data_IF_392131907066
#
_entry.id   IF_392131907066
#
_cell.length_a   1.000
_cell.length_b   1.000
_cell.length_c   1.000
_cell.angle_alpha   90.00
_cell.angle_beta   90.00
_cell.angle_gamma   90.00
#
_symmetry.space_group_name_H-M   'P 1'
#
loop_
_entity.id
_entity.type
_entity.pdbx_description
1 polymer ?
#
# COMPACT_ATOMS: atom_id res chain seq x y z
N UNK A 1 -2.45 -6.37 21.60
CA UNK A 1 -1.14 -7.58 21.34
C UNK A 1 -0.33 -8.05 22.31
N UNK A 2 -0.02 -8.81 23.24
CA UNK A 2 1.24 -8.74 24.40
C UNK A 2 1.82 -9.19 24.23
N UNK A 3 3.15 -8.40 24.80
CA UNK A 3 4.65 -8.83 24.88
C UNK A 3 4.79 -10.13 24.61
N UNK A 4 4.37 -10.81 25.66
CA UNK A 4 4.53 -12.45 25.78
C UNK A 4 3.83 -13.48 25.38
N UNK A 5 2.62 -13.18 23.84
CA UNK A 5 2.31 -13.40 23.24
C UNK A 5 3.55 -13.82 22.04
N UNK A 6 4.14 -12.46 21.64
CA UNK A 6 4.91 -12.31 20.56
C UNK A 6 5.91 -13.09 20.93
N UNK A 7 6.37 -13.00 21.72
CA UNK A 7 7.85 -13.53 22.35
C UNK A 7 7.62 -14.97 22.13
N UNK A 8 6.66 -15.65 22.89
CA UNK A 8 6.30 -16.91 22.46
C UNK A 8 6.17 -17.26 21.40
N UNK A 9 5.40 -16.87 20.35
CA UNK A 9 5.67 -17.37 19.12
C UNK A 9 7.21 -17.30 18.34
N UNK A 10 7.24 -16.32 18.37
CA UNK A 10 9.07 -16.38 17.93
C UNK A 10 9.79 -17.16 18.77
N UNK A 11 9.77 -17.58 19.65
CA UNK A 11 10.88 -18.42 20.22
C UNK A 11 9.79 -20.27 19.75
N UNK A 12 8.62 -20.07 19.42
CA UNK A 12 8.13 -21.27 18.91
C UNK A 12 8.97 -21.63 17.42
N UNK A 13 9.06 -20.54 16.89
CA UNK A 13 9.71 -20.92 15.20
C UNK A 13 9.19 -21.28 14.19
N UNK A 14 7.73 -21.28 14.56
CA UNK A 14 6.66 -22.04 13.40
C UNK A 14 6.13 -20.63 13.06
N UNK A 15 5.69 -19.55 13.64
CA UNK A 15 4.95 -18.83 12.89
C UNK A 15 6.41 -17.53 11.33
N UNK A 16 5.19 -18.08 10.54
CA UNK A 16 5.73 -17.38 8.96
C UNK A 16 5.21 -16.44 8.93
N UNK A 17 4.30 -16.39 9.53
CA UNK A 17 3.38 -14.84 8.82
C UNK A 17 2.75 -14.81 9.82
N UNK A 18 2.77 -12.97 10.46
CA UNK A 18 1.83 -12.20 11.24
C UNK A 18 0.85 -11.51 10.32
N UNK A 19 -0.17 -11.35 10.67
CA UNK A 19 -1.13 -10.74 10.18
C UNK A 19 -1.98 -9.49 11.05
N UNK A 20 -1.82 -8.73 11.16
CA UNK A 20 -2.15 -7.60 12.13
C UNK A 20 -3.54 -6.43 11.47
N UNK A 21 -5.00 -6.54 11.64
CA UNK A 21 -5.75 -5.69 11.51
C UNK A 21 -5.61 -4.57 12.86
N UNK A 22 -6.00 -3.46 12.23
CA UNK A 22 -6.14 -1.93 12.57
C UNK A 22 -7.63 -1.69 12.25
N UNK A 23 -8.35 -1.63 13.24
CA UNK A 23 -9.69 -1.28 13.23
C UNK A 23 -10.21 -0.06 14.25
N UNK A 24 -10.66 0.96 13.88
CA UNK A 24 -11.16 1.91 15.34
C UNK A 24 -10.20 2.84 15.35
N UNK A 25 -10.49 3.58 16.51
CA UNK A 25 -9.37 4.68 17.14
C UNK A 25 -8.57 3.95 17.98
N UNK A 26 -7.20 4.57 17.11
CA UNK A 26 -6.13 3.94 17.83
C UNK A 26 -5.99 5.07 19.09
N UNK A 27 -6.02 4.39 20.39
CA UNK A 27 -5.48 5.89 21.51
C UNK A 27 -3.87 5.84 21.62
N UNK A 28 -3.44 6.99 22.35
CA UNK A 28 -2.27 6.91 22.83
C UNK A 28 -1.36 6.07 24.23
N UNK A 29 -2.87 5.20 24.77
CA UNK A 29 -2.50 3.97 25.59
C UNK A 29 -2.32 3.13 25.13
N UNK A 30 -2.08 2.53 23.04
CA UNK A 30 -1.75 1.59 22.94
C UNK A 30 -0.12 1.15 23.65
N UNK A 31 -0.32 0.10 24.07
CA UNK A 31 1.28 -0.15 24.13
C UNK A 31 2.26 -0.63 23.02
N UNK A 32 3.18 0.27 23.15
CA UNK A 32 4.22 0.12 22.35
C UNK A 32 4.78 -1.59 22.37
N UNK A 33 4.23 -2.67 21.33
CA UNK A 33 4.60 -3.38 22.15
C UNK A 33 5.81 -3.37 21.86
N UNK A 34 7.03 -4.09 22.62
CA UNK A 34 8.56 -3.64 22.85
C UNK A 34 9.16 -4.21 21.78
N UNK A 35 10.04 -3.28 21.49
CA UNK A 35 10.92 -3.37 20.12
C UNK A 35 11.89 -4.84 19.82
N UNK A 36 12.01 -5.45 21.16
CA UNK A 36 12.43 -6.73 20.73
C UNK A 36 12.05 -8.02 20.65
N UNK A 37 10.48 -7.83 20.84
CA UNK A 37 9.56 -8.75 20.42
C UNK A 37 9.70 -8.85 18.62
N UNK A 38 9.65 -7.24 18.16
CA UNK A 38 9.59 -7.51 16.61
C UNK A 38 10.48 -8.12 15.99
N UNK A 39 11.55 -7.80 16.58
CA UNK A 39 12.89 -7.74 15.81
C UNK A 39 13.06 -9.37 15.74
N UNK A 40 12.93 -10.19 17.09
CA UNK A 40 12.95 -11.65 16.88
C UNK A 40 11.95 -12.45 16.04
N UNK A 41 11.00 -11.77 15.59
CA UNK A 41 9.95 -12.22 14.41
C UNK A 41 10.77 -12.09 13.04
N UNK A 42 11.62 -11.36 12.96
CA UNK A 42 12.60 -11.27 11.75
C UNK A 42 13.45 -12.30 11.76
N UNK A 43 14.50 -12.05 12.56
CA UNK A 43 15.24 -13.27 12.44
C UNK A 43 14.65 -14.43 12.35
N UNK A 44 14.00 -15.46 12.84
CA UNK A 44 13.41 -16.60 12.33
C UNK A 44 12.27 -16.37 11.35
N UNK A 45 12.50 -15.08 10.70
CA UNK A 45 11.83 -15.43 9.11
C UNK A 45 10.68 -15.07 8.68
N UNK A 46 10.52 -14.85 10.08
CA UNK A 46 8.61 -14.51 10.18
C UNK A 46 8.25 -13.32 9.13
N UNK A 47 7.56 -13.16 8.12
CA UNK A 47 6.98 -12.13 7.65
C UNK A 47 5.87 -11.21 8.49
N UNK A 48 5.53 -9.99 8.59
CA UNK A 48 4.46 -9.36 8.81
C UNK A 48 3.95 -8.46 8.09
N UNK A 49 2.66 -8.74 7.89
CA UNK A 49 1.25 -7.53 7.17
C UNK A 49 0.55 -6.88 7.83
N UNK A 50 0.81 -5.50 7.86
CA UNK A 50 -0.63 -4.82 8.78
C UNK A 50 -1.49 -3.69 7.42
N UNK A 51 -2.59 -4.47 7.77
CA UNK A 51 -3.69 -3.99 7.28
C UNK A 51 -4.89 -2.68 8.10
N UNK A 52 -4.85 -1.49 7.84
CA UNK A 52 -5.62 -0.61 8.86
C UNK A 52 -6.81 0.08 7.96
N UNK A 53 -7.80 0.18 8.68
CA UNK A 53 -9.19 0.07 8.05
C UNK A 53 -10.41 0.98 9.01
N UNK A 54 -10.40 1.52 8.21
CA UNK A 54 -11.37 3.20 8.70
C UNK A 54 -10.76 3.88 9.77
N UNK A 55 -9.57 3.66 9.83
CA UNK A 55 -8.64 4.27 11.15
C UNK A 55 -7.99 6.04 11.02
N UNK A 56 -8.66 7.05 10.65
CA UNK A 56 -7.89 8.04 10.54
C UNK A 56 -6.60 8.57 12.02
N UNK A 57 -7.31 8.04 13.40
CA UNK A 57 -6.54 8.46 14.54
C UNK A 57 -5.11 6.86 14.07
N UNK A 58 -5.19 5.98 13.55
CA UNK A 58 -3.98 5.40 13.33
C UNK A 58 -2.88 6.03 12.56
N UNK A 59 -2.91 7.06 11.75
CA UNK A 59 -2.28 7.97 10.94
C UNK A 59 -1.57 8.89 12.03
N UNK A 60 -2.36 9.55 13.15
CA UNK A 60 -2.02 10.33 14.33
C UNK A 60 -0.29 9.35 15.08
N UNK A 61 -0.85 8.48 15.22
CA UNK A 61 -0.31 6.83 15.93
C UNK A 61 0.79 6.13 14.60
N UNK A 62 1.06 6.13 13.91
CA UNK A 62 1.58 5.29 12.46
C UNK A 62 2.94 4.51 13.32
N UNK A 63 3.49 5.57 13.84
CA UNK A 63 4.92 5.36 14.65
C UNK A 63 4.88 3.59 15.23
N UNK A 64 3.81 3.96 16.12
CA UNK A 64 3.76 2.93 17.42
C UNK A 64 2.71 1.62 16.16
N UNK A 65 2.55 1.98 15.40
CA UNK A 65 1.36 0.57 15.06
C UNK A 65 2.26 0.24 13.82
N UNK A 66 3.42 0.68 13.28
CA UNK A 66 4.27 0.28 12.58
C UNK A 66 5.55 0.52 13.06
N UNK A 67 6.02 -0.39 13.95
CA UNK A 67 7.77 -0.13 14.21
C UNK A 67 8.83 -0.26 14.08
N UNK A 68 9.76 0.05 13.91
CA UNK A 68 10.76 0.00 13.13
C UNK A 68 11.17 -1.55 12.78
N UNK A 69 11.72 -2.04 13.56
CA UNK A 69 11.61 -3.39 13.50
C UNK A 69 10.78 -4.39 13.48
N UNK A 70 9.43 -3.79 13.03
CA UNK A 70 8.21 -5.25 12.59
C UNK A 70 9.45 -5.44 11.09
N UNK A 71 8.91 -6.87 11.07
CA UNK A 71 9.25 -7.70 9.43
C UNK A 71 8.05 -7.06 8.43
N UNK A 72 8.18 -6.38 8.32
CA UNK A 72 6.75 -5.47 7.48
C UNK A 72 7.17 -5.70 6.16
N UNK A 73 6.05 -6.40 5.53
CA UNK A 73 6.37 -6.79 4.43
C UNK A 73 4.75 -6.62 3.04
N UNK A 74 3.94 -6.18 3.84
CA UNK A 74 2.51 -5.80 3.09
C UNK A 74 1.56 -4.83 4.42
N UNK A 75 1.78 -3.33 3.40
CA UNK A 75 1.30 -2.17 3.98
C UNK A 75 0.02 -2.22 3.50
N UNK A 76 -1.09 -2.40 4.03
CA UNK A 76 -2.44 -1.89 3.76
C UNK A 76 -3.31 -0.88 4.15
N UNK A 77 -4.02 0.09 3.67
CA UNK A 77 -4.48 1.24 4.50
C UNK A 77 -5.72 1.46 3.33
N UNK A 78 -7.12 1.34 4.22
CA UNK A 78 -8.20 1.76 3.21
C UNK A 78 -9.19 2.66 4.36
N UNK A 79 -9.63 3.53 3.52
CA UNK A 79 -10.28 4.19 3.87
C UNK A 79 -9.68 5.33 5.50
N UNK A 80 -8.30 5.51 5.52
CA UNK A 80 -7.23 5.89 6.48
C UNK A 80 -7.57 7.20 6.09
N UNK A 81 -7.94 8.50 5.20
CA UNK A 81 -8.52 9.28 5.48
C UNK A 81 -6.99 9.86 5.25
N UNK A 82 -6.53 11.10 5.44
CA UNK A 82 -5.07 12.35 5.25
C UNK A 82 -4.41 11.52 5.95
N UNK A 83 -3.44 10.94 4.64
CA UNK A 83 -1.62 10.83 5.52
C UNK A 83 -1.12 11.46 5.91
N UNK A 84 -0.36 11.09 6.66
CA UNK A 84 0.52 11.96 7.07
C UNK A 84 2.22 12.17 6.08
N UNK A 85 2.47 13.39 5.92
CA UNK A 85 3.30 14.15 5.62
C UNK A 85 4.78 13.16 5.59
N UNK A 86 5.07 12.41 6.71
CA UNK A 86 6.37 11.92 6.79
C UNK A 86 5.99 10.62 6.92
N UNK A 87 4.97 9.14 6.47
CA UNK A 87 4.58 7.98 6.21
C UNK A 87 5.86 7.73 5.34
N UNK A 88 5.46 8.23 3.90
CA UNK A 88 6.35 7.53 2.88
C UNK A 88 8.14 7.49 3.31
N UNK A 89 8.35 8.79 3.91
CA UNK A 89 9.71 8.60 4.15
C UNK A 89 9.85 7.75 5.27
N UNK A 90 8.98 7.59 6.35
CA UNK A 90 9.46 6.76 7.63
C UNK A 90 9.31 5.02 6.51
N UNK A 91 8.25 4.60 6.09
CA UNK A 91 8.21 3.79 5.39
C UNK A 91 9.38 3.49 4.55
N UNK A 92 10.27 4.05 3.75
CA UNK A 92 11.06 4.26 3.34
C UNK A 92 12.38 4.08 3.81
N UNK A 93 12.55 4.79 5.30
CA UNK A 93 13.43 4.62 6.28
C UNK A 93 13.88 3.32 6.66
N UNK A 94 12.37 2.58 7.46
CA UNK A 94 12.56 1.25 7.96
C UNK A 94 12.32 0.20 7.83
N UNK A 95 11.29 0.21 6.82
CA UNK A 95 10.95 -1.09 5.75
C UNK A 95 11.43 -1.39 4.68
N UNK A 96 12.06 -0.34 3.76
CA UNK A 96 12.04 -0.55 2.39
C UNK A 96 12.77 -1.65 1.99
N UNK A 97 13.63 -2.44 2.83
CA UNK A 97 13.74 -3.64 2.18
C UNK A 97 13.10 -5.01 1.82
N UNK A 98 12.30 -4.91 2.99
CA UNK A 98 10.91 -6.09 3.17
C UNK A 98 9.74 -5.88 2.32
N UNK A 99 9.60 -4.66 2.09
CA UNK A 99 8.38 -3.99 1.62
C UNK A 99 8.18 -5.09 0.38
N UNK A 100 6.91 -5.79 0.26
CA UNK A 100 6.46 -5.92 -0.83
C UNK A 100 5.33 -5.84 -1.66
N UNK A 101 4.34 -5.06 -0.32
CA UNK A 101 3.12 -5.06 -1.11
C UNK A 101 2.78 -3.24 -0.40
N UNK A 102 2.55 -2.65 -1.14
CA UNK A 102 1.72 -1.47 -0.30
C UNK A 102 0.30 -0.85 -1.54
N UNK A 103 -0.07 -1.28 -0.27
CA UNK A 103 -1.97 -0.86 -1.04
C UNK A 103 -2.30 0.37 -0.57
N UNK A 104 -3.19 1.63 -1.05
CA UNK A 104 -3.67 2.73 -0.43
C UNK A 104 -5.10 3.39 -1.11
N UNK A 105 -5.86 2.91 -0.58
CA UNK A 105 -7.59 3.17 -0.76
C UNK A 105 -8.15 4.34 0.48
N UNK A 106 -8.98 4.80 -0.62
CA UNK A 106 -9.50 6.17 -0.10
C UNK A 106 -11.08 6.12 -1.42
N UNK A 107 -12.09 6.90 -1.00
CA UNK A 107 -12.89 7.22 -1.24
C UNK A 107 -12.78 8.29 -2.28
N UNK A 108 -13.33 8.06 -3.69
CA UNK A 108 -13.29 9.17 -5.07
C UNK A 108 -14.16 9.65 -5.02
N UNK A 109 -15.42 9.87 -3.98
CA UNK A 109 -16.28 11.08 -4.12
C UNK A 109 -16.34 11.82 -5.51
N UNK A 110 -17.38 11.70 -5.79
CA UNK A 110 -18.05 11.92 -7.08
C UNK A 110 -18.03 13.54 -7.24
N UNK A 111 -17.18 14.28 -6.86
CA UNK A 111 -17.01 15.83 -7.48
C UNK A 111 -15.65 15.76 -8.43
N UNK A 112 -15.77 15.86 -9.88
CA UNK A 112 -15.04 16.32 -10.67
C UNK A 112 -14.26 15.10 -11.33
N UNK A 113 -13.33 15.06 -12.57
CA UNK A 113 -13.13 14.47 -13.66
C UNK A 113 -11.47 13.69 -12.70
N UNK A 114 -11.03 14.30 -11.76
CA UNK A 114 -10.42 13.70 -10.96
C UNK A 114 -9.83 13.48 -10.17
N UNK A 115 -9.10 12.29 -8.66
CA UNK A 115 -9.24 12.58 -6.96
C UNK A 115 -9.08 13.18 -7.00
N UNK A 116 -9.69 14.49 -6.15
CA UNK A 116 -9.08 15.76 -5.52
C UNK A 116 -7.99 15.68 -3.78
N UNK A 117 -7.66 14.58 -3.96
CA UNK A 117 -6.66 13.69 -2.78
C UNK A 117 -5.72 13.59 -3.80
N UNK A 118 -4.29 14.73 -2.67
CA UNK A 118 -3.21 14.69 -3.65
C UNK A 118 -2.39 13.16 -2.89
N UNK A 119 -1.56 12.30 -2.71
CA UNK A 119 -0.45 11.67 -1.86
C UNK A 119 0.46 13.21 -1.06
N UNK A 120 0.61 12.88 0.05
CA UNK A 120 1.54 14.09 0.63
C UNK A 120 2.82 14.10 0.48
N UNK A 121 2.74 15.51 -0.57
CA UNK A 121 4.41 15.60 -0.94
C UNK A 121 4.80 17.01 -0.67
N UNK A 122 5.86 17.35 -0.82
CA UNK A 122 6.33 18.56 -0.02
C UNK A 122 7.22 19.05 -1.23
N UNK A 123 7.15 20.29 -1.69
CA UNK A 123 8.22 21.07 -3.09
C UNK A 123 9.39 20.84 -2.63
N UNK A 124 10.18 20.13 -3.67
CA UNK A 124 11.59 19.34 -3.92
C UNK A 124 12.07 18.59 -3.57
N UNK A 125 10.53 17.03 -3.09
CA UNK A 125 11.03 16.36 -2.88
C UNK A 125 10.87 15.23 -3.70
N UNK A 126 11.24 14.25 -3.99
CA UNK A 126 10.84 13.53 -5.09
C UNK A 126 9.12 12.98 -4.52
N UNK A 127 8.42 12.65 -5.91
CA UNK A 127 6.96 12.25 -5.55
C UNK A 127 7.30 10.82 -5.07
N UNK A 128 6.28 10.70 -3.91
CA UNK A 128 6.31 9.65 -2.78
C UNK A 128 6.22 7.95 -3.99
N UNK A 129 5.01 8.10 -4.59
CA UNK A 129 5.80 7.04 -5.37
C UNK A 129 7.07 6.26 -5.82
N UNK A 130 7.24 7.58 -6.43
CA UNK A 130 8.42 7.35 -7.38
C UNK A 130 9.97 6.92 -5.78
N UNK A 131 9.84 7.34 -5.22
CA UNK A 131 10.26 7.12 -3.68
C UNK A 131 10.36 5.81 -3.24
N UNK A 132 9.13 5.89 -2.92
CA UNK A 132 8.74 3.86 -2.88
C UNK A 132 9.01 3.00 -3.78
N UNK A 133 8.85 3.30 -5.18
CA UNK A 133 9.41 2.57 -5.84
C UNK A 133 11.22 2.24 -6.26
N UNK A 134 11.64 3.48 -6.30
CA UNK A 134 12.75 3.34 -5.87
C UNK A 134 13.70 2.48 -4.86
N UNK A 135 13.25 3.19 -3.46
CA UNK A 135 13.94 2.91 -1.80
C UNK A 135 13.21 1.16 -2.07
N UNK A 136 12.35 0.90 -2.17
CA UNK A 136 12.00 -0.70 -1.91
C UNK A 136 12.16 -1.55 -3.16
N UNK A 137 13.71 -2.20 -3.05
CA UNK A 137 13.89 -3.29 -4.33
C UNK A 137 12.78 -4.27 -4.40
N UNK A 138 12.26 -4.52 -3.47
CA UNK A 138 11.12 -5.94 -3.04
C UNK A 138 10.01 -5.70 -3.48
N UNK A 139 9.22 -4.41 -4.01
CA UNK A 139 8.52 -4.34 -4.04
C UNK A 139 7.63 -4.83 -5.42
N UNK A 140 6.82 -5.33 -5.14
CA UNK A 140 5.99 -6.49 -6.05
C UNK A 140 4.34 -6.48 -6.58
N UNK A 141 3.96 -5.62 -5.18
CA UNK A 141 2.37 -4.83 -5.31
C UNK A 141 2.40 -3.51 -5.21
N UNK A 142 1.68 -2.76 -6.20
CA UNK A 142 1.59 -1.30 -5.69
C UNK A 142 0.41 -0.70 -5.88
N UNK A 143 -0.65 -0.36 -4.95
CA UNK A 143 -2.44 -0.24 -5.39
C UNK A 143 -2.42 1.26 -5.00
N UNK A 144 -2.76 2.39 -5.48
CA UNK A 144 -3.63 3.57 -5.53
C UNK A 144 -4.82 4.13 -5.95
N UNK A 145 -5.78 4.48 -4.78
CA UNK A 145 -7.16 4.12 -5.32
C UNK A 145 -7.22 5.46 -4.45
N UNK A 146 -8.31 6.25 -4.99
CA UNK A 146 -8.61 7.49 -4.23
C UNK A 146 -7.75 8.83 -4.47
N UNK A 147 -6.64 8.59 -4.92
CA UNK A 147 -5.69 9.79 -5.16
C UNK A 147 -5.04 10.20 -6.34
N UNK A 148 -4.89 11.27 -6.41
CA UNK A 148 -4.13 11.80 -7.98
C UNK A 148 -2.75 11.68 -8.06
N UNK A 149 -2.31 10.86 -9.30
CA UNK A 149 -1.17 10.55 -9.52
C UNK A 149 -1.13 11.11 -11.11
N UNK A 150 0.48 11.74 -11.23
CA UNK A 150 0.55 11.95 -12.55
C UNK A 150 0.84 10.75 -13.64
N UNK A 151 0.54 10.91 -15.03
CA UNK A 151 1.08 9.78 -15.59
C UNK A 151 2.57 9.57 -15.76
N UNK A 152 3.03 10.77 -15.45
CA UNK A 152 4.76 10.69 -15.19
C UNK A 152 5.27 9.69 -14.29
N UNK A 153 4.70 9.94 -13.09
CA UNK A 153 4.52 9.17 -12.02
C UNK A 153 4.69 7.52 -11.98
N UNK A 154 3.28 7.24 -12.81
CA UNK A 154 3.34 5.51 -13.49
C UNK A 154 4.29 5.13 -14.27
N UNK A 155 4.60 6.17 -15.45
CA UNK A 155 5.94 5.71 -16.33
C UNK A 155 6.96 5.62 -15.47
N UNK A 156 7.10 6.18 -14.49
CA UNK A 156 8.55 6.49 -13.44
C UNK A 156 8.93 5.54 -12.07
N UNK A 157 7.61 5.00 -12.21
CA UNK A 157 7.21 3.87 -11.08
C UNK A 157 7.74 2.62 -12.12
N UNK A 158 7.09 2.07 -12.91
CA UNK A 158 7.23 1.17 -13.65
C UNK A 158 8.55 1.06 -14.40
N UNK A 159 9.16 2.03 -14.76
CA UNK A 159 10.72 1.98 -15.38
C UNK A 159 11.72 1.72 -14.49
N UNK A 160 11.44 1.90 -12.85
CA UNK A 160 11.92 1.60 -11.80
C UNK A 160 11.86 -0.10 -10.93
N UNK A 161 10.79 -0.32 -11.32
CA UNK A 161 10.64 -1.91 -10.83
C UNK A 161 10.58 -2.82 -12.10
N UNK A 162 10.00 -2.56 -12.99
CA UNK A 162 10.48 -3.34 -14.23
C UNK A 162 9.33 -3.97 -14.08
N UNK A 163 9.12 -5.79 -14.90
CA UNK A 163 8.94 -6.84 -14.37
C UNK A 163 9.13 -7.30 -13.10
N UNK A 164 9.53 -7.01 -11.72
CA UNK A 164 10.00 -7.39 -10.69
C UNK A 164 8.11 -6.63 -9.91
N UNK A 165 7.68 -5.87 -10.76
CA UNK A 165 5.63 -5.20 -9.85
C UNK A 165 5.31 -5.81 -10.85
N UNK A 166 4.98 -7.03 -10.14
CA UNK A 166 4.13 -7.84 -10.45
C UNK A 166 2.92 -7.24 -10.96
N UNK A 167 2.45 -5.95 -9.75
CA UNK A 167 0.68 -5.82 -10.15
C UNK A 167 0.51 -4.51 -9.45
N UNK A 168 0.30 -3.67 -10.65
CA UNK A 168 0.22 -1.78 -10.56
C UNK A 168 -1.35 -2.14 -10.53
N UNK A 169 -1.94 -0.97 -9.57
CA UNK A 169 -3.09 -1.11 -9.75
C UNK A 169 -3.59 0.14 -9.40
N UNK A 170 -3.93 1.18 -10.43
CA UNK A 170 -4.17 2.75 -10.58
C UNK A 170 -5.71 2.77 -10.84
N UNK A 171 -7.08 3.40 -10.86
CA UNK A 171 -7.97 3.60 -11.34
C UNK A 171 -7.54 4.96 -12.53
N UNK A 172 -8.39 5.10 -13.68
CA UNK A 172 -8.43 5.90 -14.54
C UNK A 172 -8.82 7.16 -14.08
N UNK A 173 -9.75 7.54 -13.31
CA UNK A 173 -10.00 8.23 -12.86
C UNK A 173 -8.75 9.51 -12.12
N UNK A 174 -7.84 8.37 -11.27
CA UNK A 174 -6.97 8.99 -10.35
C UNK A 174 -5.74 9.19 -11.20
N UNK A 175 -6.02 8.84 -12.45
CA UNK A 175 -4.71 9.35 -13.53
C UNK A 175 -4.99 10.71 -14.16
N UNK A 176 -3.91 11.74 -13.99
CA UNK A 176 -4.10 13.09 -14.88
C UNK A 176 -2.72 13.18 -15.63
N UNK A 177 -2.52 14.04 -16.45
CA UNK A 177 -1.40 14.15 -18.05
C UNK A 177 -1.00 15.46 -16.71
N UNK A 178 -0.15 15.60 -16.63
CA UNK A 178 0.98 16.57 -16.52
C UNK A 178 1.11 17.32 -17.92
N UNK A 179 0.07 18.25 -18.04
CA UNK A 179 0.78 19.40 -19.68
C UNK A 179 1.37 20.09 -18.90
N UNK A 180 3.22 20.15 -19.16
CA UNK A 180 3.52 21.24 -18.68
C UNK A 180 3.47 22.55 -19.32
N UNK A 181 3.86 23.37 -19.12
CA UNK A 181 3.71 24.63 -19.88
C UNK A 181 4.55 24.79 -21.22
N UNK A 182 4.06 24.39 -22.02
CA UNK A 182 3.86 24.30 -23.76
C UNK A 182 3.39 23.18 -23.96
N UNK A 183 2.33 22.55 -23.55
CA UNK A 183 1.49 21.39 -24.34
C UNK A 183 2.12 20.27 -24.58
N UNK A 184 3.38 20.13 -24.57
CA UNK A 184 3.71 18.64 -25.00
C UNK A 184 3.84 18.03 -23.44
N UNK A 185 3.47 16.73 -23.79
CA UNK A 185 3.36 15.92 -22.16
C UNK A 185 4.81 15.17 -22.66
N UNK A 186 5.78 15.63 -21.82
CA UNK A 186 7.34 14.41 -21.59
C UNK A 186 6.33 13.12 -21.63
N UNK A 187 5.90 12.32 -21.09
CA UNK A 187 5.18 11.14 -21.40
C UNK A 187 5.01 10.64 -22.78
N UNK A 188 4.94 11.25 -23.68
CA UNK A 188 4.88 11.13 -25.23
C UNK A 188 3.08 10.51 -25.25
N UNK A 189 2.44 10.21 -26.58
CA UNK A 189 1.01 10.10 -26.59
C UNK A 189 0.50 8.82 -25.71
N UNK A 190 1.01 7.74 -26.04
CA UNK A 190 0.96 6.62 -25.14
C UNK A 190 1.50 6.76 -23.74
N UNK A 191 1.15 6.77 -22.67
CA UNK A 191 2.08 6.16 -21.86
C UNK A 191 1.68 5.24 -21.07
N UNK A 192 0.65 4.50 -20.95
CA UNK A 192 0.23 2.98 -20.75
C UNK A 192 0.99 2.25 -21.55
N UNK A 193 1.14 2.14 -22.90
CA UNK A 193 2.04 2.03 -23.35
C UNK A 193 3.36 1.44 -23.34
N UNK A 194 4.11 2.88 -22.59
CA UNK A 194 5.02 2.81 -22.10
C UNK A 194 5.23 1.99 -20.81
N UNK A 195 3.82 2.00 -19.94
CA UNK A 195 3.96 1.53 -18.38
C UNK A 195 3.97 -0.40 -18.71
N UNK A 196 3.48 -0.79 -19.72
CA UNK A 196 3.50 -2.45 -19.86
C UNK A 196 4.70 -2.57 -20.49
N UNK A 197 5.00 -1.72 -21.50
CA UNK A 197 6.71 -1.93 -21.84
C UNK A 197 7.31 -2.56 -20.63
N UNK A 198 7.97 -1.16 -19.62
CA UNK A 198 8.34 -1.63 -18.53
C UNK A 198 8.44 -2.93 -17.60
N UNK A 199 7.13 -3.10 -17.71
CA UNK A 199 6.04 -4.10 -16.27
C UNK A 199 6.70 -5.42 -17.19
N UNK A 200 6.65 -5.24 -18.79
CA UNK A 200 6.76 -6.75 -19.35
C UNK A 200 5.10 -7.30 -19.20
N UNK A 201 4.26 -7.11 -18.68
CA UNK A 201 2.71 -7.33 -18.80
C UNK A 201 1.95 -6.22 -19.49
N UNK A 202 0.90 -6.94 -19.71
CA UNK A 202 -0.11 -5.65 -20.41
C UNK A 202 -0.80 -5.10 -18.84
N UNK A 203 -0.63 -4.13 -19.52
CA UNK A 203 -1.44 -2.74 -18.03
C UNK A 203 -2.23 -1.83 -18.62
N UNK A 204 -3.37 -1.90 -18.43
CA UNK A 204 -3.97 -0.49 -18.35
C UNK A 204 -4.55 -0.09 -16.93
N UNK A 205 -5.03 1.82 -16.82
CA UNK A 205 -5.69 1.48 -15.82
C UNK A 205 -6.71 1.25 -15.56
N UNK A 206 -7.72 0.97 -14.31
CA UNK A 206 -8.97 0.44 -13.79
C UNK A 206 -9.94 1.00 -14.31
N UNK A 207 -10.80 0.98 -15.20
CA UNK A 207 -11.83 1.56 -15.29
C UNK A 207 -12.66 1.51 -14.50
N UNK A 208 -13.87 2.38 -14.01
CA UNK A 208 -14.60 2.96 -12.92
C UNK A 208 -15.85 1.91 -13.04
N UNK A 209 -16.22 1.43 -14.21
CA UNK A 209 -17.02 0.46 -14.00
C UNK A 209 -16.60 -1.47 -13.42
N UNK A 210 -15.44 -1.20 -13.38
CA UNK A 210 -14.74 -2.27 -12.63
C UNK A 210 -14.34 -1.94 -10.97
N UNK A 211 -14.63 -1.15 -10.25
CA UNK A 211 -14.57 -0.44 -9.05
C UNK A 211 -15.58 -0.68 -8.20
N UNK A 212 -15.82 -1.20 -6.87
CA UNK A 212 -16.36 -1.74 -5.78
C UNK A 212 -17.17 0.11 -5.41
N UNK A 213 -18.33 0.05 -5.95
CA UNK A 213 -19.94 1.09 -5.21
C UNK A 213 -18.77 2.17 -3.47
N UNK A 214 -18.39 1.15 -2.94
CA UNK A 214 -17.55 2.08 -1.55
C UNK A 214 -16.29 2.69 -2.16
N UNK A 215 -15.67 2.42 -2.95
CA UNK A 215 -14.45 3.21 -3.04
C UNK A 215 -14.97 4.22 -4.30
N UNK A 216 -15.97 4.20 -5.18
CA UNK A 216 -16.74 5.47 -5.47
C UNK A 216 -17.91 6.68 -5.08
N UNK A 217 -17.89 6.10 -3.64
CA UNK A 217 -18.84 7.20 -2.77
C UNK A 217 -18.85 6.45 -1.42
N UNK A 218 -18.39 7.95 -1.16
CA UNK A 218 -18.35 7.48 0.69
C UNK A 218 -19.48 7.37 1.30
N UNK A 219 -20.39 7.32 0.93
CA UNK A 219 -21.75 7.21 1.14
C UNK A 219 -22.10 5.95 1.28
N UNK A 220 -21.64 5.04 0.45
CA UNK A 220 -21.79 3.72 -0.23
C UNK A 220 -21.93 2.88 1.35
N UNK A 221 -23.04 2.07 1.00
CA UNK A 221 -23.85 1.61 3.01
C UNK A 221 -22.78 0.08 3.22
N UNK A 222 -21.76 -0.60 2.67
CA UNK A 222 -21.24 -1.37 2.54
C UNK A 222 -19.41 -1.25 2.60
N UNK A 223 -19.09 -0.55 2.97
CA UNK A 223 -17.24 -0.41 2.83
C UNK A 223 -16.31 -1.15 2.71
N UNK A 224 -17.10 -2.40 3.32
CA UNK A 224 -16.41 -3.91 3.34
C UNK A 224 -15.67 -4.42 1.62
N UNK A 225 -16.53 -3.94 1.11
CA UNK A 225 -16.76 -4.86 -0.20
C UNK A 225 -15.64 -4.22 -1.13
N UNK A 226 -14.84 -3.08 -0.69
CA UNK A 226 -13.81 -2.27 -0.79
C UNK A 226 -12.19 -3.25 -0.94
N UNK A 227 -12.33 -3.83 0.63
CA UNK A 227 -11.51 -5.01 1.14
C UNK A 227 -11.52 -6.21 1.53
N UNK A 228 -12.79 -6.62 1.20
CA UNK A 228 -13.48 -8.35 2.02
C UNK A 228 -12.76 -8.80 1.17
N UNK A 229 -12.42 -9.34 -0.03
CA UNK A 229 -11.45 -10.07 -1.14
C UNK A 229 -10.11 -10.20 -0.44
N UNK A 230 -9.67 -8.90 -0.20
CA UNK A 230 -8.58 -9.11 0.18
C UNK A 230 -7.99 -9.69 1.41
N UNK A 231 -9.47 -9.20 2.30
CA UNK A 231 -9.10 -10.05 3.82
C UNK A 231 -8.55 -11.74 3.52
N UNK A 232 -10.00 -11.87 2.92
CA UNK A 232 -10.22 -13.32 3.01
C UNK A 232 -9.16 -14.10 2.05
N UNK A 233 -8.54 -13.61 1.09
CA UNK A 233 -7.46 -14.13 0.32
C UNK A 233 -6.12 -14.17 1.33
N UNK A 234 -6.11 -13.18 2.25
CA UNK A 234 -4.97 -13.40 3.40
C UNK A 234 -4.90 -14.37 4.50
N UNK A 235 -6.32 -14.89 4.74
CA UNK A 235 -6.87 -15.99 5.73
C UNK A 235 -6.42 -17.50 5.05
N UNK A 236 -6.37 -17.52 3.75
CA UNK A 236 -6.45 -18.79 3.03
C UNK A 236 -4.73 -19.23 2.54
N UNK A 237 -4.16 -18.47 3.37
CA UNK A 237 -2.50 -19.01 3.37
C UNK A 237 -2.50 -20.39 3.85
N UNK A 238 -2.89 -21.36 3.22
CA UNK A 238 -2.89 -22.72 3.67
C UNK A 238 -4.16 -24.01 3.80
N UNK A 239 -4.40 -24.00 2.54
CA UNK A 239 -4.71 -25.49 2.30
C UNK A 239 -4.26 -25.74 1.09
N UNK A 240 -3.58 -25.84 0.44
CA UNK A 240 -2.91 -26.18 -0.82
C UNK A 240 -1.62 -26.79 -0.40
N UNK A 241 -1.12 -27.38 0.38
CA UNK A 241 -0.16 -28.10 0.82
C UNK A 241 -0.87 -29.87 1.22
N UNK A 242 -0.64 -29.98 -0.42
CA UNK A 242 -0.33 -31.86 -0.18
C UNK A 242 -1.79 -32.03 -1.66
N UNK A 243 -2.08 -32.38 -2.63
CA UNK A 243 -2.57 -32.73 -3.55
C UNK A 243 -1.84 -32.73 -4.80
N UNK A 244 -0.63 -33.96 -4.51
CA UNK A 244 0.52 -34.38 -5.31
C UNK A 244 0.17 -35.99 -5.32
N UNK A 245 -0.82 -36.52 -5.86
CA UNK A 245 -0.92 -38.00 -5.90
C UNK A 245 -0.69 -38.06 -7.59
#
# INVERSE_FOLDING_TARGET
VSEELVASLARGGLLRHLSLFVHNDVTSSMPALAIRSWAALGEIGCEASVTMLHSPSAMQHFRSILPADLPLTRLRMYFCQRLPPTLFDFVCARHSHRLRCLRLVESMNDIGCCCRQTLPWSRGRPDPLMMIAWMCPRLEELAVYGYCVSAHTIVGLAALRGPELLKLEVPERCLYRDTGEGGDSAVGADPYGKVSHWLGYRWCPIPDSQLPGAMLDSDFPWPEEAYIESLLNDQDYDFNVGSSE
#
